data_IF_454822910769
#
_entry.id   IF_454822910769
#
_cell.length_a   1.000
_cell.length_b   1.000
_cell.length_c   1.000
_cell.angle_alpha   90.00
_cell.angle_beta   90.00
_cell.angle_gamma   90.00
#
_symmetry.space_group_name_H-M   'P 1'
#
loop_
_entity.id
_entity.type
_entity.pdbx_description
1 polymer ?
#
# COMPACT_ATOMS: atom_id res chain seq x y z
N UNK A 1 8.68 19.74 -5.91
CA UNK A 1 9.32 20.79 -4.49
C UNK A 1 8.47 20.30 -3.88
N UNK A 2 8.82 20.04 -2.55
CA UNK A 2 8.70 19.63 -1.41
C UNK A 2 7.99 20.59 -0.61
N UNK A 3 6.92 20.48 -0.08
CA UNK A 3 5.98 21.81 0.68
C UNK A 3 6.49 21.01 2.08
N UNK A 4 6.58 22.29 3.26
CA UNK A 4 7.00 22.21 4.13
C UNK A 4 5.52 21.89 4.97
N UNK A 5 6.05 20.43 5.81
CA UNK A 5 5.26 20.15 6.69
C UNK A 5 6.29 19.65 8.25
N UNK A 6 5.10 18.77 8.99
CA UNK A 6 5.23 18.88 10.49
C UNK A 6 6.40 17.55 10.03
N UNK A 7 6.90 16.87 8.65
CA UNK A 7 8.06 15.76 8.71
C UNK A 7 7.70 14.52 9.45
N UNK A 8 6.45 14.60 9.22
CA UNK A 8 5.51 13.13 9.91
C UNK A 8 5.83 11.71 9.02
N UNK A 9 6.28 10.76 9.32
CA UNK A 9 6.64 9.95 8.63
C UNK A 9 5.11 9.19 8.47
N UNK A 10 4.87 8.89 6.71
CA UNK A 10 3.43 7.82 6.63
C UNK A 10 3.93 6.75 5.61
N UNK A 11 3.64 5.70 5.81
CA UNK A 11 3.27 4.43 4.85
C UNK A 11 2.35 3.97 4.50
N UNK A 12 1.93 3.45 2.90
CA UNK A 12 0.97 2.48 2.34
C UNK A 12 1.93 1.63 2.13
N UNK A 13 1.78 0.28 2.37
CA UNK A 13 2.00 -1.02 2.32
C UNK A 13 1.30 -2.11 1.46
N UNK A 14 1.51 -2.69 -0.23
CA UNK A 14 0.72 -2.93 -0.37
C UNK A 14 1.28 -4.68 -0.55
N UNK A 15 1.07 -5.77 -1.53
CA UNK A 15 1.71 -7.31 -1.37
C UNK A 15 0.86 -7.54 -2.89
N UNK A 16 1.28 -8.16 -3.75
CA UNK A 16 0.74 -8.73 -4.70
C UNK A 16 1.04 -10.60 -5.01
N UNK A 17 0.02 -11.16 -4.38
CA UNK A 17 0.41 -12.50 -4.06
C UNK A 17 0.83 -13.31 -5.53
N UNK A 18 1.94 -13.79 -5.53
CA UNK A 18 2.19 -14.80 -6.27
C UNK A 18 2.54 -14.51 -8.04
N UNK A 19 2.85 -13.14 -7.69
CA UNK A 19 2.90 -12.25 -9.14
C UNK A 19 3.78 -12.44 -10.26
N UNK A 20 4.83 -12.98 -9.22
CA UNK A 20 6.46 -13.16 -9.75
C UNK A 20 7.10 -14.50 -9.94
N UNK A 21 7.49 -14.73 -10.68
CA UNK A 21 8.20 -16.36 -11.37
C UNK A 21 8.70 -16.97 -9.89
N UNK A 22 8.41 -18.20 -10.50
CA UNK A 22 8.29 -19.34 -9.15
C UNK A 22 7.56 -18.88 -7.83
N UNK A 23 6.62 -18.64 -7.84
CA UNK A 23 5.41 -18.50 -7.33
C UNK A 23 6.17 -17.26 -6.07
N UNK A 24 6.25 -16.44 -6.50
CA UNK A 24 6.68 -15.39 -5.86
C UNK A 24 5.85 -14.77 -5.65
N UNK A 25 6.04 -13.81 -4.61
CA UNK A 25 5.19 -12.12 -4.29
C UNK A 25 5.74 -11.33 -4.40
N UNK A 26 5.52 -9.97 -4.62
CA UNK A 26 6.07 -8.88 -4.62
C UNK A 26 5.22 -7.68 -3.53
N UNK A 27 6.58 -7.13 -3.00
CA UNK A 27 6.14 -6.33 -1.96
C UNK A 27 6.68 -4.61 -2.14
N UNK A 28 5.45 -4.19 -1.72
CA UNK A 28 5.89 -2.63 -2.16
C UNK A 28 5.39 -1.47 -1.10
N UNK A 29 6.23 -0.81 -0.87
CA UNK A 29 5.90 0.27 0.14
C UNK A 29 6.23 1.81 -0.31
N UNK A 30 5.13 2.92 -0.26
CA UNK A 30 5.33 4.34 -0.67
C UNK A 30 5.32 5.11 1.09
N UNK A 31 6.60 5.33 1.01
CA UNK A 31 7.20 6.41 2.43
C UNK A 31 6.88 7.90 1.74
N UNK A 32 6.31 8.53 2.62
CA UNK A 32 6.13 10.19 2.70
C UNK A 32 6.34 10.95 3.66
N UNK A 33 6.68 11.89 3.78
CA UNK A 33 6.06 12.86 4.95
C UNK A 33 5.29 14.16 4.65
N UNK A 34 4.19 14.29 5.67
CA UNK A 34 3.00 14.80 5.82
C UNK A 34 3.04 15.27 7.02
N UNK A 35 1.71 15.97 7.48
CA UNK A 35 1.66 16.81 8.70
C UNK A 35 0.97 16.23 9.47
N UNK A 36 0.18 16.76 10.82
CA UNK A 36 -0.42 15.81 11.75
C UNK A 36 -1.78 15.82 11.44
N UNK A 37 -2.40 16.53 10.42
CA UNK A 37 -3.70 16.84 9.84
C UNK A 37 -3.75 15.85 8.43
N UNK A 38 -2.91 14.98 8.31
CA UNK A 38 -2.73 14.38 7.43
C UNK A 38 -3.85 14.53 6.06
N UNK A 39 -3.87 15.67 5.83
CA UNK A 39 -4.26 16.19 4.74
C UNK A 39 -3.30 16.94 3.28
N UNK A 40 -1.43 16.68 3.70
CA UNK A 40 -0.75 16.75 2.88
C UNK A 40 -0.09 15.51 2.73
N UNK A 41 0.28 15.20 1.48
CA UNK A 41 0.82 14.13 0.24
C UNK A 41 2.21 15.02 0.05
N UNK A 42 3.33 14.66 0.27
CA UNK A 42 4.50 14.92 -0.11
C UNK A 42 5.02 14.58 -1.47
N UNK A 43 5.85 14.31 -2.60
CA UNK A 43 6.33 13.37 -3.21
C UNK A 43 6.57 12.02 -1.96
N UNK A 44 6.80 10.65 -2.60
CA UNK A 44 7.76 9.95 -1.82
C UNK A 44 9.33 10.03 -1.41
N UNK A 45 10.09 9.80 0.11
CA UNK A 45 11.08 10.08 0.22
C UNK A 45 11.55 8.31 -0.10
N UNK A 46 10.92 7.34 -0.04
CA UNK A 46 11.34 6.17 -0.61
C UNK A 46 10.05 5.02 -1.01
N UNK A 47 10.61 4.64 -2.36
CA UNK A 47 9.62 3.30 -2.50
C UNK A 47 10.38 2.31 -2.34
N UNK A 48 9.88 1.54 -1.89
CA UNK A 48 10.00 0.12 -1.83
C UNK A 48 9.29 -1.11 -2.94
N UNK A 49 9.75 -1.63 -4.05
CA UNK A 49 9.27 -2.35 -4.97
C UNK A 49 10.18 -3.90 -4.90
N UNK A 50 9.76 -4.75 -4.62
CA UNK A 50 10.54 -5.73 -4.18
C UNK A 50 10.37 -7.55 -4.21
N UNK A 51 10.54 -8.65 -5.06
CA UNK A 51 10.56 -9.44 -4.93
C UNK A 51 10.52 -10.23 -3.32
N UNK A 52 9.51 -10.90 -3.16
CA UNK A 52 9.44 -11.28 -1.55
C UNK A 52 10.52 -13.03 -1.84
N UNK A 53 11.42 -13.01 -1.51
CA UNK A 53 12.26 -13.72 -1.43
C UNK A 53 11.86 -15.68 -1.35
N UNK A 54 10.79 -15.69 -0.21
CA UNK A 54 10.36 -16.85 -0.08
C UNK A 54 9.09 -17.38 -0.29
N UNK A 55 8.84 -18.74 -0.42
CA UNK A 55 6.88 -18.54 -1.23
C UNK A 55 6.13 -18.08 -0.07
N UNK A 56 5.04 -17.62 -0.62
CA UNK A 56 3.67 -17.70 0.67
C UNK A 56 2.85 -18.70 0.52
N UNK A 57 2.23 -18.93 1.85
CA UNK A 57 1.10 -19.69 1.65
C UNK A 57 -0.26 -18.83 1.09
N UNK A 58 -0.64 -18.17 1.25
CA UNK A 58 -1.55 -16.73 1.38
C UNK A 58 -1.29 -15.86 1.15
N UNK A 59 -1.89 -14.58 0.51
CA UNK A 59 -2.46 -13.19 0.42
C UNK A 59 -2.23 -12.56 1.70
N UNK A 60 -2.76 -13.10 2.65
CA UNK A 60 -2.89 -12.03 3.98
C UNK A 60 -0.90 -12.41 4.31
N UNK A 61 -0.73 -13.86 4.08
CA UNK A 61 0.82 -14.14 4.70
C UNK A 61 1.91 -12.68 3.84
N UNK A 62 1.49 -12.91 2.53
CA UNK A 62 2.30 -11.92 1.37
C UNK A 62 2.84 -10.49 2.16
N UNK A 63 1.19 -9.72 2.38
CA UNK A 63 0.68 -8.32 3.49
C UNK A 63 1.17 -8.26 4.23
N UNK A 64 1.54 -9.30 5.73
CA UNK A 64 2.36 -9.55 6.74
C UNK A 64 3.44 -9.46 5.96
N UNK A 65 4.54 -9.78 5.59
CA UNK A 65 5.61 -9.70 4.77
C UNK A 65 6.13 -8.47 4.55
N UNK A 66 5.30 -8.00 3.70
CA UNK A 66 5.44 -6.35 3.08
C UNK A 66 5.67 -5.70 4.08
N UNK A 67 4.41 -5.71 5.01
CA UNK A 67 4.27 -4.63 6.17
C UNK A 67 5.62 -4.81 7.07
N UNK A 68 6.01 -6.13 7.55
CA UNK A 68 7.49 -6.62 8.11
C UNK A 68 8.55 -5.73 7.20
N UNK A 69 8.75 -5.95 5.84
CA UNK A 69 9.67 -4.95 5.34
C UNK A 69 9.91 -3.42 5.46
N UNK A 70 8.40 -2.89 4.93
CA UNK A 70 8.23 -1.37 5.22
C UNK A 70 8.67 -1.15 6.70
N UNK A 71 8.14 -1.71 7.63
CA UNK A 71 8.51 -1.36 9.37
C UNK A 71 9.78 -1.29 9.09
N UNK A 72 10.65 -2.60 8.90
CA UNK A 72 11.97 -2.48 9.33
C UNK A 72 13.07 -1.20 8.66
N UNK A 73 12.38 -0.61 7.66
CA UNK A 73 12.81 0.66 6.48
C UNK A 73 12.24 1.74 7.49
N UNK A 74 11.23 2.08 7.54
CA UNK A 74 10.65 2.85 8.57
C UNK A 74 11.74 2.92 10.35
N UNK A 75 12.28 1.94 10.51
CA UNK A 75 12.68 2.32 12.06
C UNK A 75 14.09 3.38 11.75
N UNK A 76 14.50 3.15 10.81
CA UNK A 76 16.30 4.00 10.49
C UNK A 76 15.48 4.92 10.24
N UNK A 77 14.06 5.45 9.11
CA UNK A 77 13.98 6.85 8.75
C UNK A 77 13.75 7.18 9.77
N UNK A 78 12.61 6.54 10.67
CA UNK A 78 12.08 7.27 12.20
C UNK A 78 13.35 7.55 12.89
N UNK A 79 14.26 7.30 13.10
CA UNK A 79 15.79 7.42 13.78
C UNK A 79 16.33 8.66 13.49
N UNK A 80 16.42 8.85 11.95
CA UNK A 80 16.90 9.96 11.57
C UNK A 80 16.40 11.28 11.30
N UNK A 81 14.89 11.58 10.95
CA UNK A 81 13.95 12.28 11.56
C UNK A 81 14.43 12.28 12.60
N UNK A 82 14.04 11.61 13.94
CA UNK A 82 14.26 12.26 15.29
C UNK A 82 15.55 12.99 15.54
N UNK A 83 16.76 12.37 15.10
CA UNK A 83 18.09 13.07 15.15
C UNK A 83 18.29 14.02 14.63
N UNK A 84 17.29 14.63 13.46
CA UNK A 84 17.37 16.02 12.58
C UNK A 84 16.49 16.81 13.17
N UNK A 85 15.85 16.61 14.46
CA UNK A 85 14.89 17.30 15.53
C UNK A 85 13.31 17.47 15.15
N UNK A 86 12.50 16.48 14.19
CA UNK A 86 11.52 16.11 13.72
C UNK A 86 11.21 15.07 14.82
N UNK A 87 10.29 15.30 15.99
CA UNK A 87 9.79 14.24 16.56
C UNK A 87 8.15 13.47 15.64
N UNK A 88 8.98 11.64 15.95
CA UNK A 88 8.00 11.31 15.27
C UNK A 88 6.84 10.87 16.52
N UNK A 89 5.59 10.72 15.91
CA UNK A 89 4.38 10.01 16.71
C UNK A 89 4.70 8.66 16.16
N UNK A 90 3.48 7.85 16.58
CA UNK A 90 3.46 6.19 15.86
C UNK A 90 3.63 6.43 14.52
N UNK A 91 3.80 5.91 13.60
CA UNK A 91 3.92 6.12 12.55
C UNK A 91 3.56 5.29 11.52
N UNK A 92 2.23 5.76 11.65
CA UNK A 92 0.85 5.26 10.52
C UNK A 92 1.47 4.39 9.03
N UNK A 93 1.24 2.91 9.74
CA UNK A 93 1.27 2.35 8.29
C UNK A 93 -0.16 1.58 7.45
N UNK A 94 -0.44 1.85 6.52
CA UNK A 94 -1.55 1.39 5.57
C UNK A 94 -1.71 0.20 5.06
N UNK A 95 -2.23 -0.70 5.27
CA UNK A 95 -2.64 -2.11 4.37
C UNK A 95 -3.97 -2.08 4.18
N UNK A 96 -4.41 -2.47 2.88
CA UNK A 96 -5.63 -2.86 2.02
C UNK A 96 -6.14 -4.48 2.65
N UNK A 97 -5.15 -5.50 3.50
CA UNK A 97 -5.39 -6.69 3.76
C UNK A 97 -6.22 -6.83 5.35
N UNK A 98 -7.70 -6.67 5.38
CA UNK A 98 -8.09 -6.68 6.72
C UNK A 98 -7.41 -7.96 7.43
N UNK A 99 -7.49 -9.15 6.90
CA UNK A 99 -6.79 -10.48 7.56
C UNK A 99 -5.51 -9.95 8.18
N UNK A 100 -4.86 -9.69 7.29
CA UNK A 100 -3.35 -9.16 8.01
C UNK A 100 -3.57 -7.87 9.39
N UNK A 101 -4.36 -6.71 9.10
CA UNK A 101 -4.67 -5.82 10.25
C UNK A 101 -5.24 -7.16 11.37
N UNK A 102 -5.93 -7.50 11.21
CA UNK A 102 -6.68 -8.25 12.34
C UNK A 102 -5.96 -9.18 13.10
N UNK A 103 -4.84 -10.16 12.13
CA UNK A 103 -3.92 -11.29 12.85
C UNK A 103 -2.86 -9.68 13.83
N UNK A 104 -2.63 -8.66 13.23
CA UNK A 104 -1.49 -7.84 13.99
C UNK A 104 -2.11 -7.16 15.51
N UNK A 105 -3.25 -6.71 14.97
CA UNK A 105 -4.72 -6.35 16.44
C UNK A 105 -5.01 -7.78 17.29
N UNK A 106 -4.04 -8.92 16.98
CA UNK A 106 -5.10 -9.87 17.81
C UNK A 106 -6.37 -10.41 17.97
N UNK A 107 -7.25 -9.48 16.67
CA UNK A 107 -8.92 -9.82 16.49
C UNK A 107 -8.84 -10.92 15.56
N UNK A 108 -7.91 -11.34 15.02
CA UNK A 108 -7.61 -12.80 14.51
C UNK A 108 -6.49 -13.71 14.79
N UNK A 109 -7.35 -15.29 15.20
CA UNK A 109 -5.84 -16.02 15.39
C UNK A 109 -4.92 -16.36 14.41
N UNK A 110 -3.44 -16.08 14.87
CA UNK A 110 -2.90 -16.58 13.53
C UNK A 110 -2.41 -18.31 13.38
N UNK A 111 -2.73 -18.57 12.00
CA UNK A 111 -2.27 -19.98 11.46
C UNK A 111 -1.04 -20.42 11.56
N UNK A 112 -0.54 -21.42 11.85
CA UNK A 112 0.57 -22.32 12.77
C UNK A 112 1.63 -22.35 11.72
N UNK A 113 2.13 -21.38 10.78
CA UNK A 113 3.53 -20.94 10.30
C UNK A 113 4.46 -20.56 10.88
N UNK A 114 5.50 -21.02 11.33
CA UNK A 114 6.83 -20.86 11.68
C UNK A 114 7.33 -19.29 11.47
N UNK A 115 7.57 -19.18 10.42
CA UNK A 115 8.19 -18.58 9.63
C UNK A 115 7.30 -16.92 9.18
N UNK A 116 6.37 -16.93 9.81
CA UNK A 116 5.59 -15.45 9.77
C UNK A 116 5.26 -15.26 11.52
N UNK A 117 5.56 -16.23 12.19
CA UNK A 117 5.35 -16.23 13.81
C UNK A 117 6.61 -14.90 13.78
N UNK A 118 7.67 -14.81 13.47
CA UNK A 118 8.83 -14.04 14.07
C UNK A 118 8.33 -12.60 13.61
N UNK A 119 8.28 -12.70 12.05
CA UNK A 119 7.56 -10.87 11.69
C UNK A 119 6.60 -10.15 12.47
N UNK A 120 5.76 -11.65 12.38
CA UNK A 120 4.18 -11.25 13.02
C UNK A 120 4.55 -10.12 14.17
N UNK A 121 5.27 -11.98 14.93
CA UNK A 121 5.43 -10.83 16.91
C UNK A 121 6.54 -9.51 16.59
N UNK A 122 7.51 -9.38 15.21
CA UNK A 122 8.27 -8.50 15.69
C UNK A 122 7.27 -7.06 14.76
N UNK A 123 6.60 -7.13 14.38
CA UNK A 123 5.37 -6.03 13.76
C UNK A 123 4.71 -5.71 15.25
N UNK A 124 3.65 -7.00 16.17
CA UNK A 124 3.36 -6.61 17.32
C UNK A 124 3.78 -6.07 18.47
N UNK A 125 5.13 -6.52 18.97
CA UNK A 125 6.18 -5.83 19.85
C UNK A 125 6.63 -4.34 19.46
N UNK A 126 6.77 -3.88 17.62
CA UNK A 126 6.90 -2.73 17.74
C UNK A 126 5.59 -1.48 18.12
N UNK A 127 4.33 -2.57 17.17
CA UNK A 127 3.19 -1.93 17.89
C UNK A 127 2.86 -1.44 19.05
N UNK A 128 2.97 -2.33 20.09
CA UNK A 128 3.06 -2.60 22.06
C UNK A 128 3.72 -1.38 22.12
N UNK A 129 4.84 -1.33 21.74
CA UNK A 129 5.97 0.04 21.73
C UNK A 129 5.56 1.45 21.60
N UNK A 130 4.77 1.15 20.52
CA UNK A 130 3.88 2.82 20.00
C UNK A 130 4.51 3.61 18.96
N UNK A 131 5.87 2.41 18.70
CA UNK A 131 6.26 2.96 17.02
C UNK A 131 5.82 2.94 15.58
N UNK A 132 4.67 1.95 15.95
CA UNK A 132 3.98 1.59 14.65
C UNK A 132 2.48 2.00 14.79
N UNK A 133 1.60 2.74 13.79
CA UNK A 133 0.25 2.36 14.38
C UNK A 133 -0.41 1.42 12.56
N UNK A 134 -0.58 0.56 13.05
CA UNK A 134 -0.65 -0.51 11.65
C UNK A 134 -2.32 -0.10 11.41
N UNK A 135 -2.92 0.35 10.05
CA UNK A 135 -4.84 0.53 10.46
C UNK A 135 -4.86 -0.40 8.80
N UNK A 136 -6.44 -0.76 8.64
CA UNK A 136 -6.45 -1.14 7.13
C UNK A 136 -7.65 0.08 6.73
N UNK A 137 -6.86 0.23 5.43
CA UNK A 137 -8.03 1.39 4.65
C UNK A 137 -8.09 0.61 3.18
N UNK A 138 -9.10 1.33 2.61
CA UNK A 138 -9.28 0.17 0.89
C UNK A 138 -8.12 0.45 -0.12
N UNK A 139 -7.94 -0.73 -0.66
CA UNK A 139 -6.97 -0.83 -1.75
C UNK A 139 -7.02 0.40 -2.95
N UNK A 140 -8.50 1.30 -3.18
CA UNK A 140 -8.45 1.88 -3.94
C UNK A 140 -7.76 3.34 -3.54
N UNK A 141 -7.15 3.53 -2.41
CA UNK A 141 -6.93 4.50 -1.95
C UNK A 141 -5.13 4.35 -1.45
N UNK A 142 -4.72 3.21 -1.61
CA UNK A 142 -3.44 2.29 -1.38
C UNK A 142 -2.40 3.39 -2.45
N UNK A 143 -1.34 3.83 -2.26
CA UNK A 143 -0.43 4.40 -2.97
C UNK A 143 0.62 3.53 -3.48
N UNK A 144 1.12 2.35 -2.66
CA UNK A 144 1.81 1.55 -2.88
C UNK A 144 1.33 0.12 -3.88
N UNK A 145 -0.14 0.44 -4.28
CA UNK A 145 -0.88 -0.59 -4.98
C UNK A 145 -0.18 -0.61 -6.66
N UNK A 146 0.14 0.75 -6.78
CA UNK A 146 0.97 1.10 -8.58
C UNK A 146 2.10 0.53 -8.62
N UNK A 147 2.83 -0.21 -7.09
CA UNK A 147 4.59 -0.90 -7.43
C UNK A 147 4.54 -1.96 -7.37
N UNK A 148 2.93 -3.15 -7.07
CA UNK A 148 2.66 -4.17 -6.92
C UNK A 148 2.17 -4.74 -8.65
N UNK A 149 1.60 -4.06 -9.04
CA UNK A 149 0.89 -4.49 -10.33
C UNK A 149 1.40 -4.16 -11.96
N UNK A 150 0.82 -4.85 -12.99
CA UNK A 150 1.05 -4.62 -13.88
C UNK A 150 0.36 -3.34 -14.20
N UNK A 151 0.33 -2.54 -15.14
CA UNK A 151 -0.70 -1.24 -15.67
C UNK A 151 -0.53 -0.77 -17.06
N UNK A 152 -1.64 -0.89 -17.51
CA UNK A 152 -1.63 -0.10 -18.92
C UNK A 152 -1.20 1.38 -19.23
N UNK A 153 -1.24 1.53 -20.38
CA UNK A 153 -0.29 3.14 -20.47
C UNK A 153 -1.11 4.10 -20.31
N UNK A 154 -2.50 3.87 -20.36
CA UNK A 154 -3.19 5.06 -19.59
C UNK A 154 -4.00 5.18 -18.56
N UNK A 155 -3.07 4.09 -17.43
CA UNK A 155 -3.28 3.93 -16.08
C UNK A 155 -2.11 4.96 -15.70
N UNK A 156 -0.64 4.47 -16.07
CA UNK A 156 0.40 5.25 -15.75
C UNK A 156 0.55 6.77 -16.29
N UNK A 157 -0.61 7.33 -17.35
CA UNK A 157 -0.42 8.85 -17.63
C UNK A 157 -1.20 9.36 -16.83
N UNK A 158 -2.33 8.66 -16.40
CA UNK A 158 -3.78 9.43 -15.27
C UNK A 158 -3.03 9.44 -13.69
N UNK A 159 -2.67 8.25 -13.13
CA UNK A 159 -2.00 8.48 -11.82
C UNK A 159 -0.51 9.35 -12.09
N UNK A 160 0.06 9.36 -12.95
CA UNK A 160 1.50 9.99 -12.74
C UNK A 160 1.43 11.42 -11.96
N UNK A 161 0.50 12.73 -12.21
CA UNK A 161 0.15 13.69 -11.29
C UNK A 161 0.64 13.15 -9.69
N UNK A 162 0.29 12.16 -9.11
CA UNK A 162 -0.12 11.83 -8.01
C UNK A 162 1.53 11.12 -7.37
N UNK A 163 2.26 10.21 -8.39
CA UNK A 163 4.02 10.21 -7.57
C UNK A 163 4.91 11.16 -8.45
N UNK A 164 4.47 11.99 -9.25
CA UNK A 164 5.15 12.58 -10.06
C UNK A 164 5.01 15.11 -10.70
N UNK A 165 5.12 15.23 -8.97
CA UNK A 165 4.64 15.96 -8.73
C UNK A 165 5.35 17.43 -9.70
N UNK A 166 4.60 17.53 -10.89
CA UNK A 166 5.49 18.69 -11.76
C UNK A 166 4.39 20.74 -11.47
N UNK A 167 5.44 20.38 -10.47
CA UNK A 167 5.73 22.33 -10.16
C UNK A 167 4.45 23.23 -9.81
N UNK A 168 3.37 22.96 -9.92
CA UNK A 168 2.61 23.88 -9.63
C UNK A 168 1.34 23.09 -9.37
N UNK A 169 1.07 21.81 -9.28
CA UNK A 169 -0.14 21.38 -8.06
C UNK A 169 -0.03 21.02 -6.79
N UNK A 170 -0.24 21.45 -6.31
CA UNK A 170 -1.09 20.95 -4.84
C UNK A 170 -1.62 19.82 -4.73
N UNK A 171 -1.54 18.71 -4.75
CA UNK A 171 -2.51 17.45 -4.76
C UNK A 171 -2.22 17.38 -2.75
N UNK A 172 -3.86 18.14 -2.44
CA UNK A 172 -4.32 17.33 -1.34
C UNK A 172 -4.29 15.36 -1.30
N UNK A 173 -4.36 15.21 -0.08
CA UNK A 173 -4.92 13.89 0.30
C UNK A 173 -6.23 13.42 -0.58
N UNK A 174 -7.09 14.38 0.01
CA UNK A 174 -8.04 14.17 -0.72
C UNK A 174 -8.46 14.43 -2.22
N UNK A 175 -7.27 15.37 -2.84
CA UNK A 175 -7.35 15.34 -4.48
C UNK A 175 -6.98 13.87 -4.93
N UNK A 176 -5.80 13.42 -4.12
CA UNK A 176 -5.56 12.16 -4.64
C UNK A 176 -6.44 11.42 -4.66
N UNK A 177 -7.01 11.11 -3.42
CA UNK A 177 -8.26 9.81 -3.23
C UNK A 177 -9.24 10.31 -4.43
N UNK A 178 -9.45 11.45 -4.42
CA UNK A 178 -10.76 11.60 -6.11
C UNK A 178 -10.10 10.64 -6.71
N UNK A 179 -8.85 11.34 -7.41
CA UNK A 179 -8.25 10.71 -8.60
C UNK A 179 -8.14 9.46 -8.92
N UNK A 180 -7.78 8.64 -7.91
CA UNK A 180 -7.97 7.45 -7.95
C UNK A 180 -9.42 6.86 -7.50
N UNK A 181 -10.45 7.62 -7.27
CA UNK A 181 -11.91 6.61 -6.87
C UNK A 181 -12.40 6.97 -8.71
N UNK A 182 -12.00 7.75 -9.30
CA UNK A 182 -13.22 8.16 -10.15
C UNK A 182 -12.72 7.03 -10.92
N UNK A 183 -11.26 6.70 -11.23
CA UNK A 183 -10.67 5.46 -12.18
C UNK A 183 -11.13 4.36 -12.28
N UNK A 184 -11.12 3.74 -10.70
CA UNK A 184 -12.23 2.82 -9.62
C UNK A 184 -13.35 2.89 -10.41
N UNK A 185 -13.91 3.64 -10.35
CA UNK A 185 -15.34 4.14 -11.26
C UNK A 185 -16.05 3.68 -12.51
N UNK A 186 -14.13 4.33 -13.65
CA UNK A 186 -14.38 4.08 -14.60
C UNK A 186 -13.89 2.96 -15.43
N UNK A 187 -13.23 2.10 -14.52
CA UNK A 187 -13.02 0.79 -14.75
C UNK A 187 -13.92 -0.28 -14.79
N UNK A 188 -14.44 -0.41 -13.62
CA UNK A 188 -15.81 -0.78 -13.36
C UNK A 188 -16.57 -0.47 -14.34
N UNK A 189 -16.60 0.85 -15.02
CA UNK A 189 -17.81 1.18 -16.03
C UNK A 189 -17.50 -0.27 -17.19
N UNK A 190 -16.04 0.33 -18.22
CA UNK A 190 -16.08 -0.63 -18.82
C UNK A 190 -15.88 -1.99 -18.91
N UNK A 191 -15.29 -2.68 -17.60
CA UNK A 191 -15.73 -3.94 -17.59
C UNK A 191 -17.31 -4.00 -17.72
N UNK A 192 -18.17 -3.79 -17.01
CA UNK A 192 -19.58 -4.08 -16.99
C UNK A 192 -20.05 -3.80 -18.49
N UNK A 193 -19.94 -3.17 -19.37
CA UNK A 193 -19.95 -3.12 -20.58
C UNK A 193 -19.07 -4.18 -21.59
N UNK A 194 -18.22 -4.20 -21.05
CA UNK A 194 -17.64 -5.48 -22.34
C UNK A 194 -18.12 -6.45 -21.53
N UNK A 195 -18.73 -6.75 -20.55
CA UNK A 195 -19.25 -8.06 -20.32
C UNK A 195 -20.63 -8.51 -20.21
N UNK A 196 -21.64 -7.09 -21.19
CA UNK A 196 -23.31 -7.32 -21.42
C UNK A 196 -22.83 -7.18 -23.07
N UNK A 197 -21.89 -6.75 -23.80
CA UNK A 197 -21.59 -7.07 -24.94
C UNK A 197 -21.35 -8.66 -25.38
N UNK A 198 -20.35 -9.04 -24.65
CA UNK A 198 -20.12 -10.74 -24.63
C UNK A 198 -21.12 -11.64 -24.70
N UNK A 199 -22.39 -11.45 -23.04
CA UNK A 199 -23.40 -12.58 -23.42
C UNK A 199 -24.25 -12.83 -24.33
N UNK A 200 -24.59 -11.62 -25.10
CA UNK A 200 -25.28 -11.69 -26.73
C UNK A 200 -24.51 -13.00 -27.73
N UNK A 201 -23.21 -12.97 -27.83
CA UNK A 201 -22.50 -13.60 -28.34
C UNK A 201 -22.72 -15.44 -28.11
N UNK A 202 -22.65 -15.71 -26.64
CA UNK A 202 -22.87 -17.12 -25.82
C UNK A 202 -23.97 -17.88 -26.24
N UNK A 203 -25.16 -17.01 -26.38
CA UNK A 203 -26.46 -17.19 -26.47
C UNK A 203 -27.13 -18.08 -27.75
N UNK A 204 -26.18 -17.43 -29.15
CA UNK A 204 -26.44 -17.69 -30.61
C UNK A 204 -25.24 -19.43 -30.72
N UNK A 205 -24.16 -19.65 -29.81
CA UNK A 205 -23.53 -20.95 -30.11
C UNK A 205 -24.57 -22.16 -29.63
N UNK A 206 -25.44 -22.07 -28.73
CA UNK A 206 -26.18 -22.93 -28.21
C UNK A 206 -27.41 -22.96 -28.69
N UNK A 207 -27.76 -22.60 -30.20
CA UNK A 207 -29.39 -22.75 -30.66
C UNK A 207 -28.39 -23.69 -31.91
#
# INVERSE_FOLDING_TARGET
MYIASDMILFIDSDAAYLVEPMARSRAAGFFYLGNKKEDIINGSILILAKTIKFVMSSAAEAEVAALYMNAKLAVSIRQALIKMGHPQPPTRIKTDNSTANGIISDTIKQSRSKAIRMRFYWLKCRSQQKQFEIYWERGATNLAHYFTKHHSPAHHKAVRPIYLLTGAQRLTKQGCIEILMERAHKIKRAVNESLKTVAPACARACA
#
